data_IF_178244972755
#
_entry.id   IF_178244972755
#
_cell.length_a   1.000
_cell.length_b   1.000
_cell.length_c   1.000
_cell.angle_alpha   90.00
_cell.angle_beta   90.00
_cell.angle_gamma   90.00
#
_symmetry.space_group_name_H-M   'P 1'
#
loop_
_entity.id
_entity.type
_entity.pdbx_description
1 polymer ?
#
# COMPACT_ATOMS: atom_id res chain seq x y z
N UNK A 1 10.68 -10.31 3.24
CA UNK A 1 10.01 -10.22 2.04
C UNK A 1 10.00 -9.22 1.10
N UNK A 2 9.40 -9.87 -0.34
CA UNK A 2 9.79 -8.71 -1.35
C UNK A 2 8.56 -7.53 -0.99
N UNK A 3 8.18 -6.50 -1.21
CA UNK A 3 7.15 -5.34 -1.98
C UNK A 3 6.05 -6.62 -2.61
N UNK A 4 4.39 -6.27 -2.20
CA UNK A 4 3.75 -6.45 -3.27
C UNK A 4 2.77 -4.97 -3.36
N UNK A 5 2.64 -4.86 -5.00
CA UNK A 5 1.41 -3.93 -5.25
C UNK A 5 0.15 -4.81 -5.60
N UNK A 6 -0.46 -3.81 -4.90
CA UNK A 6 -2.00 -4.02 -5.20
C UNK A 6 -2.82 -3.10 -5.61
N UNK A 7 -3.49 -3.27 -6.86
CA UNK A 7 -4.12 -2.32 -7.32
C UNK A 7 -5.41 -2.45 -7.42
N UNK A 8 -6.58 -1.58 -7.87
CA UNK A 8 -7.86 -1.81 -8.52
C UNK A 8 -8.51 -0.86 -9.26
N UNK A 9 -9.23 -0.94 -9.59
CA UNK A 9 -10.42 0.04 -10.82
C UNK A 9 -10.46 1.14 -9.79
N UNK A 10 -11.49 1.00 -8.29
CA UNK A 10 -11.95 1.70 -7.45
C UNK A 10 -11.65 2.05 -6.26
N UNK A 11 -11.81 2.99 -5.62
CA UNK A 11 -11.21 3.05 -3.85
C UNK A 11 -11.51 2.02 -3.14
N UNK A 12 -13.01 1.49 -3.18
CA UNK A 12 -13.81 0.80 -2.53
C UNK A 12 -13.19 -0.70 -3.08
N UNK A 13 -13.19 -1.05 -3.88
CA UNK A 13 -12.19 -1.94 -4.20
C UNK A 13 -11.04 -2.88 -3.11
N UNK A 14 -10.00 -1.72 -3.52
CA UNK A 14 -8.73 -1.63 -3.17
C UNK A 14 -9.11 -1.52 -1.48
N UNK A 15 -10.07 -0.98 -0.44
CA UNK A 15 -10.21 -0.69 0.73
C UNK A 15 -10.95 -1.98 1.20
N UNK A 16 -11.96 -2.89 0.41
CA UNK A 16 -12.33 -3.91 0.62
C UNK A 16 -11.01 -4.96 1.24
N UNK A 17 -9.91 -5.42 -0.05
CA UNK A 17 -8.28 -5.97 -0.30
C UNK A 17 -7.79 -5.77 1.22
N UNK A 18 -7.48 -4.24 1.54
CA UNK A 18 -7.27 -3.75 2.62
C UNK A 18 -7.82 -3.95 3.67
N UNK A 19 -8.97 -3.98 4.05
CA UNK A 19 -9.59 -4.44 5.19
C UNK A 19 -9.43 -6.31 5.36
N UNK A 20 -9.50 -7.09 4.30
CA UNK A 20 -9.01 -8.36 4.60
C UNK A 20 -7.87 -8.70 4.81
N UNK A 21 -6.88 -7.90 4.12
CA UNK A 21 -5.62 -7.89 4.69
C UNK A 21 -4.98 -7.56 6.15
N UNK A 22 -5.72 -6.63 6.54
CA UNK A 22 -5.67 -6.37 8.26
C UNK A 22 -6.05 -7.28 9.22
N UNK A 23 -6.86 -8.29 8.81
CA UNK A 23 -7.26 -9.68 9.53
C UNK A 23 -5.92 -10.35 9.74
N UNK A 24 -5.08 -10.46 8.86
CA UNK A 24 -3.91 -10.84 8.74
C UNK A 24 -2.47 -9.77 9.96
N UNK A 25 -2.13 -10.21 10.76
CA UNK A 25 -1.10 -9.33 11.97
C UNK A 25 0.57 -9.56 11.22
N UNK A 26 0.39 -10.11 9.93
CA UNK A 26 1.65 -10.01 9.34
C UNK A 26 2.15 -9.24 8.74
N UNK A 27 1.45 -8.63 8.14
CA UNK A 27 1.50 -7.66 6.36
C UNK A 27 1.43 -6.64 7.48
N UNK A 28 2.75 -5.66 6.51
CA UNK A 28 2.86 -3.89 6.86
C UNK A 28 2.22 -3.32 5.29
N UNK A 29 1.14 -2.84 5.45
CA UNK A 29 0.17 -2.34 4.34
C UNK A 29 0.48 -0.78 4.62
N UNK A 30 0.74 -0.29 3.63
CA UNK A 30 0.74 1.21 3.13
C UNK A 30 -0.52 1.85 1.62
N UNK A 31 -1.12 2.35 2.21
CA UNK A 31 -2.23 3.03 1.38
C UNK A 31 -1.64 4.58 0.81
N UNK A 32 -1.90 4.55 -0.63
CA UNK A 32 -1.18 5.53 -1.40
C UNK A 32 -2.22 6.59 -1.09
N UNK A 33 -3.31 6.48 -1.02
CA UNK A 33 -4.65 7.80 -1.36
C UNK A 33 -4.64 8.46 -0.30
N UNK A 34 -5.35 9.73 -0.65
CA UNK A 34 -5.64 10.60 0.39
C UNK A 34 -6.67 9.86 0.99
N UNK A 35 -6.69 10.22 2.88
CA UNK A 35 -7.39 9.94 3.81
C UNK A 35 -9.22 10.63 3.24
N UNK A 36 -9.30 11.55 2.51
CA UNK A 36 -10.52 11.54 2.36
C UNK A 36 -11.51 11.06 1.07
N UNK A 37 -10.26 10.19 0.16
CA UNK A 37 -10.94 9.12 -0.42
C UNK A 37 -11.24 7.70 -0.01
N UNK A 38 -10.62 7.92 0.88
CA UNK A 38 -10.39 6.03 1.85
C UNK A 38 -11.68 5.94 2.65
N UNK A 39 -12.03 4.54 2.97
CA UNK A 39 -12.99 4.53 4.04
C UNK A 39 -12.03 4.55 5.28
N UNK A 40 -13.05 4.96 6.61
CA UNK A 40 -12.44 5.17 8.18
C UNK A 40 -11.30 4.42 8.34
N UNK A 41 -11.52 3.17 8.29
CA UNK A 41 -10.67 2.28 9.29
C UNK A 41 -9.28 1.74 8.18
N UNK A 42 -8.84 2.43 6.73
CA UNK A 42 -7.94 1.99 6.56
C UNK A 42 -7.23 3.61 6.49
N UNK A 43 -7.73 4.78 6.97
CA UNK A 43 -7.17 5.86 7.23
C UNK A 43 -6.04 5.87 7.57
N UNK A 44 -5.77 5.04 8.98
CA UNK A 44 -4.22 5.73 9.54
C UNK A 44 -3.30 4.41 8.95
N UNK A 45 -3.45 3.68 7.61
CA UNK A 45 -2.52 3.63 7.09
C UNK A 45 -1.91 3.96 5.36
N UNK A 46 -3.10 4.92 5.54
CA UNK A 46 -2.58 6.15 4.44
C UNK A 46 -1.30 6.74 4.67
N UNK A 47 -0.09 7.29 3.39
CA UNK A 47 0.89 7.92 3.54
C UNK A 47 0.77 9.28 4.41
N UNK A 48 -0.16 9.96 4.12
CA UNK A 48 0.08 11.28 5.10
C UNK A 48 -0.56 11.24 6.81
N UNK A 49 -1.28 10.48 6.97
CA UNK A 49 -1.56 9.81 8.46
C UNK A 49 -0.58 8.99 9.23
N UNK A 50 0.53 8.35 8.48
CA UNK A 50 1.52 7.79 8.71
C UNK A 50 2.45 8.61 8.92
N UNK A 51 2.74 9.50 8.08
CA UNK A 51 3.77 10.57 8.14
C UNK A 51 3.30 11.49 9.86
N UNK A 52 2.25 11.69 9.79
CA UNK A 52 1.57 12.79 10.64
C UNK A 52 2.17 11.70 12.26
N UNK A 53 1.27 10.55 12.39
CA UNK A 53 1.68 9.59 13.32
C UNK A 53 3.17 9.53 14.11
N UNK A 54 4.15 9.55 12.72
CA UNK A 54 5.71 9.72 13.33
C UNK A 54 6.46 10.80 13.73
N UNK A 55 5.60 11.67 13.44
CA UNK A 55 5.93 13.30 13.50
C UNK A 55 5.59 13.39 14.81
N UNK A 56 4.19 13.55 15.30
CA UNK A 56 3.69 13.29 17.23
C UNK A 56 4.96 12.36 18.15
N UNK A 57 5.40 10.96 17.19
CA UNK A 57 5.99 10.28 18.29
C UNK A 57 7.57 10.94 18.45
N UNK A 58 8.13 11.46 17.42
CA UNK A 58 9.46 11.70 17.51
C UNK A 58 8.98 13.53 18.42
N UNK A 59 8.34 14.12 18.58
CA UNK A 59 7.83 15.49 18.93
C UNK A 59 8.03 14.74 20.77
N UNK A 60 7.55 13.69 21.30
CA UNK A 60 7.54 13.00 22.33
C UNK A 60 8.26 12.60 22.75
N UNK A 61 9.63 12.32 22.09
CA UNK A 61 10.73 11.57 22.39
C UNK A 61 11.72 12.86 22.34
N UNK A 62 12.16 12.99 23.78
CA UNK A 62 13.54 14.06 24.25
C UNK A 62 14.85 13.76 23.41
N UNK A 63 15.65 14.65 22.91
CA UNK A 63 16.77 14.77 21.90
C UNK A 63 17.90 13.96 22.34
N UNK A 64 17.65 12.99 23.38
CA UNK A 64 19.09 12.48 23.86
C UNK A 64 18.90 10.43 23.47
N UNK A 65 19.11 10.58 22.65
CA UNK A 65 19.49 8.92 22.39
C UNK A 65 19.89 8.64 20.37
N UNK A 66 21.37 9.16 20.22
CA UNK A 66 21.43 8.19 18.91
C UNK A 66 20.92 7.75 17.69
N UNK A 67 20.60 8.53 16.55
CA UNK A 67 20.75 7.66 15.35
C UNK A 67 20.54 6.32 15.10
N UNK A 68 19.38 6.27 15.52
CA UNK A 68 18.88 4.60 14.96
C UNK A 68 17.53 5.16 14.18
N UNK A 69 17.71 5.17 12.58
CA UNK A 69 16.88 4.51 11.45
C UNK A 69 15.53 3.68 12.09
N UNK A 70 14.96 4.15 12.95
CA UNK A 70 13.52 3.73 13.26
C UNK A 70 13.02 3.92 11.95
N UNK A 71 13.10 2.84 11.43
CA UNK A 71 12.56 2.17 10.21
C UNK A 71 11.46 2.62 10.06
N UNK A 72 10.49 3.42 9.10
CA UNK A 72 9.10 3.48 9.12
C UNK A 72 8.35 2.06 8.83
N UNK A 73 9.02 1.33 8.47
CA UNK A 73 9.01 0.16 8.74
C UNK A 73 9.08 -0.68 10.31
N UNK A 74 7.68 -1.37 10.49
CA UNK A 74 7.61 -1.74 12.00
C UNK A 74 8.55 -3.50 11.90
N UNK A 75 8.34 -4.37 12.62
CA UNK A 75 9.69 -5.37 13.17
C UNK A 75 10.03 -6.10 11.83
N UNK A 76 11.33 -6.39 11.57
CA UNK A 76 12.48 -6.08 10.23
C UNK A 76 11.56 -7.98 9.49
N UNK A 77 10.47 -8.80 9.97
CA UNK A 77 10.08 -9.87 9.05
C UNK A 77 8.45 -9.81 8.56
N UNK A 78 7.96 -8.31 8.34
CA UNK A 78 6.75 -8.24 7.71
C UNK A 78 6.66 -7.94 6.94
N UNK A 79 6.10 -8.85 5.70
CA UNK A 79 5.73 -8.86 4.52
C UNK A 79 5.05 -7.03 3.84
N UNK A 80 5.99 -6.80 2.96
CA UNK A 80 4.96 -5.24 2.97
C UNK A 80 4.29 -5.54 1.54
N UNK A 81 2.91 -4.41 2.13
CA UNK A 81 1.95 -4.29 1.20
C UNK A 81 1.47 -3.18 0.59
N UNK A 82 1.74 -2.36 -1.02
CA UNK A 82 1.76 -1.34 -0.98
C UNK A 82 0.51 -1.28 -1.79
N UNK A 83 -0.66 -0.12 -1.79
CA UNK A 83 -1.84 -0.35 -1.97
C UNK A 83 -2.40 0.74 -2.61
N UNK A 84 -2.69 1.00 -3.38
CA UNK A 84 -2.98 2.86 -4.67
C UNK A 84 -1.77 2.69 -5.74
N UNK A 85 -1.90 4.27 -6.28
CA UNK A 85 -1.07 4.10 -7.14
C UNK A 85 0.09 5.20 -6.26
N UNK A 86 1.23 4.89 -6.96
CA UNK A 86 2.60 4.97 -6.61
C UNK A 86 3.40 6.03 -6.77
N UNK A 87 3.65 6.54 -6.31
CA UNK A 87 5.09 7.88 -6.49
C UNK A 87 6.28 6.96 -7.37
N UNK A 88 7.29 7.53 -8.40
CA UNK A 88 7.83 6.98 -9.24
C UNK A 88 9.32 6.17 -8.78
N UNK A 89 9.56 6.07 -7.85
CA UNK A 89 10.95 5.99 -6.62
C UNK A 89 10.59 4.00 -6.40
N UNK A 90 9.74 3.78 -6.33
CA UNK A 90 9.38 2.10 -6.01
C UNK A 90 9.45 1.09 -7.00
N UNK A 91 10.41 0.02 -6.72
CA UNK A 91 10.19 -0.97 -7.82
C UNK A 91 9.38 -2.30 -6.80
N UNK A 92 8.21 -2.89 -7.59
CA UNK A 92 7.59 -3.78 -7.09
C UNK A 92 7.37 -5.08 -7.95
N UNK A 93 8.31 -6.27 -7.75
CA UNK A 93 8.65 -7.26 -8.22
C UNK A 93 7.36 -7.95 -8.78
N UNK A 94 6.52 -8.48 -7.41
CA UNK A 94 4.87 -8.82 -7.97
C UNK A 94 4.08 -7.44 -7.71
N UNK A 95 2.58 -7.67 -8.84
CA UNK A 95 2.02 -6.82 -8.79
C UNK A 95 0.24 -7.60 -8.95
N UNK A 96 -0.44 -7.67 -8.09
CA UNK A 96 -1.69 -7.77 -7.79
C UNK A 96 -2.66 -6.64 -8.27
N UNK A 97 -3.85 -7.05 -9.17
CA UNK A 97 -4.29 -6.35 -10.00
C UNK A 97 -6.09 -6.69 -9.65
N UNK A 98 -6.83 -6.17 -9.02
CA UNK A 98 -8.24 -7.01 -8.47
C UNK A 98 -8.88 -6.23 -9.60
N UNK A 99 -10.22 -6.58 -9.78
CA UNK A 99 -11.22 -5.96 -10.68
C UNK A 99 -11.10 -5.74 -12.28
N UNK A 100 -9.23 -6.52 -12.32
CA UNK A 100 -8.55 -6.05 -13.72
C UNK A 100 -9.78 -6.75 -14.96
N UNK A 101 -10.84 -7.17 -15.15
CA UNK A 101 -11.64 -6.57 -16.26
C UNK A 101 -12.62 -5.73 -16.39
N UNK A 102 -12.27 -4.77 -15.02
CA UNK A 102 -13.41 -3.09 -15.15
C UNK A 102 -12.58 -2.78 -15.48
N UNK A 103 -11.01 -2.64 -15.57
CA UNK A 103 -9.79 -1.68 -15.63
C UNK A 103 -9.30 -1.29 -17.29
N UNK A 104 -9.53 -0.17 -17.65
CA UNK A 104 -9.33 -0.03 -19.03
C UNK A 104 -7.71 -0.68 -19.62
N UNK A 105 -6.93 -1.02 -20.42
CA UNK A 105 -5.81 -1.13 -20.56
C UNK A 105 -4.37 -0.39 -20.33
N UNK A 106 -4.99 0.77 -20.83
CA UNK A 106 -4.36 2.35 -20.57
C UNK A 106 -3.87 1.94 -19.09
N UNK A 107 -5.01 1.78 -18.16
CA UNK A 107 -4.83 2.00 -17.01
C UNK A 107 -3.88 0.85 -16.00
N UNK A 108 -4.08 -0.42 -16.77
CA UNK A 108 -3.41 -1.23 -16.31
C UNK A 108 -2.22 -1.53 -16.78
N UNK A 109 -1.23 -0.64 -17.64
CA UNK A 109 -0.22 -0.29 -17.73
C UNK A 109 0.48 0.25 -16.66
N UNK A 110 -0.03 1.64 -15.86
CA UNK A 110 0.25 2.56 -14.91
C UNK A 110 0.98 1.29 -13.53
N UNK A 111 0.55 0.55 -13.11
CA UNK A 111 1.29 -0.46 -12.60
C UNK A 111 2.82 -0.87 -13.03
N UNK A 112 2.13 -1.62 -14.48
CA UNK A 112 3.36 -2.49 -14.65
C UNK A 112 4.60 -1.36 -15.07
N UNK A 113 4.67 0.20 -15.12
CA UNK A 113 6.03 0.61 -15.39
C UNK A 113 6.31 0.49 -13.96
N UNK A 114 6.27 0.12 -12.96
CA UNK A 114 7.08 -0.59 -11.72
C UNK A 114 7.82 -1.23 -11.67
N UNK A 115 8.48 -1.60 -12.97
CA UNK A 115 9.57 -2.81 -12.98
C UNK A 115 9.44 -4.22 -12.37
N UNK A 116 8.39 -4.74 -12.88
CA UNK A 116 7.68 -5.74 -12.27
C UNK A 116 8.21 -7.49 -12.89
N UNK A 117 8.27 -8.37 -12.27
CA UNK A 117 8.80 -9.72 -12.90
C UNK A 117 7.30 -10.57 -12.43
N UNK A 118 6.60 -9.78 -12.11
CA UNK A 118 5.11 -10.72 -12.53
C UNK A 118 3.76 -10.23 -11.92
N UNK A 119 2.87 -10.58 -13.06
CA UNK A 119 1.67 -9.50 -12.82
C UNK A 119 1.00 -10.34 -12.70
N UNK A 120 0.03 -10.71 -11.57
CA UNK A 120 -1.54 -11.08 -11.58
C UNK A 120 -2.83 -10.32 -11.48
N UNK A 121 -3.86 -10.24 -12.58
CA UNK A 121 -5.16 -10.01 -12.48
C UNK A 121 -5.78 -10.96 -12.06
N UNK A 122 -6.85 -10.45 -11.65
CA UNK A 122 -7.72 -10.86 -11.22
C UNK A 122 -8.81 -10.54 -11.59
N UNK A 123 -10.30 -10.89 -11.87
CA UNK A 123 -11.33 -10.09 -12.27
C UNK A 123 -12.50 -11.50 -12.77
N UNK A 124 -13.56 -11.06 -13.31
CA UNK A 124 -14.99 -11.79 -13.95
C UNK A 124 -14.85 -10.93 -15.39
N UNK A 125 -14.44 -11.75 -16.50
CA UNK A 125 -14.82 -11.49 -17.89
C UNK A 125 -16.29 -11.26 -17.71
N UNK A 126 -17.68 -11.83 -17.06
CA UNK A 126 -18.63 -12.42 -17.55
C UNK A 126 -19.53 -11.47 -16.77
N UNK A 127 -19.22 -10.09 -16.21
CA UNK A 127 -19.58 -9.08 -15.25
C UNK A 127 -19.74 -8.06 -16.68
#
# INVERSE_FOLDING_TARGET
>A
GQPILICAETHQAVDNLTRHLLQYRQYRLIRYDEPRTVAYDPHKYTIPTQIELLRREKQQSSPNTTTTNKSLFGPPKAKKIHVGVLKPAFKFPFILIDEASQITECNIVIPLVRITNQIVLVGDQKQ
#
